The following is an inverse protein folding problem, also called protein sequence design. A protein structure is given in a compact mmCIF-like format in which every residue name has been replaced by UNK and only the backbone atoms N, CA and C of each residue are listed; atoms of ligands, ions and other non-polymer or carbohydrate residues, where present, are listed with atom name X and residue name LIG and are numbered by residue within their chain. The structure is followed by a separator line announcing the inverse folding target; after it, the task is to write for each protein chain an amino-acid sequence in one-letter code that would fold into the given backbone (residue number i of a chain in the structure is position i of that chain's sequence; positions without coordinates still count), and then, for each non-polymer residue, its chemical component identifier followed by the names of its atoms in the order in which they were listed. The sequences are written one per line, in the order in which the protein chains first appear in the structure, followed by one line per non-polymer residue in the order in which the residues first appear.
data_IF_678665961873
#
_entry.id   IF_678665961873
#
_cell.length_a   1.000
_cell.length_b   1.000
_cell.length_c   1.000
_cell.angle_alpha   90.00
_cell.angle_beta   90.00
_cell.angle_gamma   90.00
#
_symmetry.space_group_name_H-M   'P 1'
#
loop_
_entity.id
_entity.type
_entity.pdbx_description
1 polymer ?
#
# COMPACT_ATOMS: atom_id res chain seq x y z
N UNK A 1 41.44 -1.30 16.98
CA UNK A 1 41.38 0.32 16.72
C UNK A 1 40.00 -0.09 15.90
N UNK A 2 39.04 0.46 16.29
CA UNK A 2 37.93 0.88 15.83
C UNK A 2 37.34 2.06 14.27
N UNK A 3 37.06 1.83 13.12
CA UNK A 3 37.64 2.17 12.20
C UNK A 3 36.51 3.67 12.34
N UNK A 4 36.81 4.91 12.27
CA UNK A 4 36.15 5.90 12.03
C UNK A 4 35.63 6.46 11.36
N UNK A 5 34.04 6.03 11.38
CA UNK A 5 32.80 6.57 10.74
C UNK A 5 32.96 7.70 9.90
N UNK A 6 32.96 8.02 8.69
CA UNK A 6 32.71 9.19 8.00
C UNK A 6 31.73 10.31 8.55
N UNK A 7 32.26 11.49 8.75
CA UNK A 7 31.24 12.61 9.11
C UNK A 7 29.90 11.97 8.70
N UNK A 8 29.45 12.27 7.92
CA UNK A 8 27.98 11.91 6.98
C UNK A 8 27.48 10.65 7.84
N UNK A 9 28.02 9.40 8.20
CA UNK A 9 27.98 8.38 8.75
C UNK A 9 27.50 8.36 10.14
N UNK A 10 27.71 9.54 11.11
CA UNK A 10 27.48 9.99 12.61
C UNK A 10 26.13 10.39 12.79
N UNK A 11 25.75 9.58 14.06
CA UNK A 11 24.32 9.94 14.16
C UNK A 11 24.30 11.37 15.45
N UNK A 12 24.56 12.36 14.41
CA UNK A 12 24.57 13.71 15.14
C UNK A 12 23.09 14.23 15.25
N UNK A 13 21.96 14.09 14.69
CA UNK A 13 20.61 14.45 14.12
C UNK A 13 19.86 14.07 15.39
N UNK A 14 18.83 14.98 15.50
CA UNK A 14 17.99 13.63 16.42
C UNK A 14 16.22 14.88 16.00
N UNK A 15 15.71 13.45 16.21
CA UNK A 15 14.44 13.33 15.81
C UNK A 15 13.18 13.65 17.54
N UNK A 16 12.61 14.72 17.20
CA UNK A 16 11.93 14.86 18.28
C UNK A 16 10.41 14.71 17.97
N UNK A 17 9.95 13.87 18.93
CA UNK A 17 8.42 13.24 18.96
C UNK A 17 7.90 13.47 20.20
N UNK A 18 6.72 14.31 20.30
CA UNK A 18 6.20 14.51 22.13
C UNK A 18 4.90 12.62 21.99
N UNK A 19 5.18 12.54 23.13
CA UNK A 19 4.57 11.64 23.28
C UNK A 19 3.42 11.12 24.51
N UNK A 20 2.46 10.67 24.77
CA UNK A 20 1.80 10.78 25.97
C UNK A 20 2.67 9.46 26.83
N UNK A 21 2.22 9.25 28.38
CA UNK A 21 2.96 8.66 28.83
C UNK A 21 2.64 7.07 28.54
N UNK A 22 1.31 6.35 27.91
CA UNK A 22 0.80 5.35 27.44
C UNK A 22 2.02 5.05 26.04
N UNK A 23 2.02 5.85 25.08
CA UNK A 23 2.60 5.65 24.12
C UNK A 23 4.31 5.21 24.78
N UNK A 24 4.46 6.85 25.38
CA UNK A 24 5.76 5.99 25.84
C UNK A 24 6.61 4.68 26.13
N UNK A 25 5.29 4.56 27.29
CA UNK A 25 5.73 2.50 28.07
C UNK A 25 5.21 1.84 27.03
N UNK A 26 4.45 1.66 26.13
CA UNK A 26 4.36 1.02 25.19
C UNK A 26 5.41 0.69 24.02
N UNK A 27 6.18 2.53 23.87
CA UNK A 27 7.11 2.12 22.96
C UNK A 27 8.50 1.18 23.79
N UNK A 28 8.61 1.59 24.70
CA UNK A 28 9.55 0.89 26.11
C UNK A 28 9.60 -0.57 25.55
N UNK A 29 8.17 -1.15 26.04
CA UNK A 29 7.82 -2.36 26.11
C UNK A 29 8.32 -3.24 24.74
N UNK A 30 8.26 -2.88 23.56
CA UNK A 30 8.16 -3.32 22.30
C UNK A 30 9.73 -3.23 22.05
N UNK A 31 10.46 -2.17 22.98
CA UNK A 31 11.49 -2.13 22.66
C UNK A 31 12.36 -3.36 23.20
N UNK A 32 12.07 -3.84 24.75
CA UNK A 32 12.15 -4.80 25.01
C UNK A 32 12.30 -5.88 24.72
N UNK A 33 10.58 -5.98 24.02
CA UNK A 33 10.35 -7.48 23.70
C UNK A 33 11.29 -7.75 22.49
N UNK A 34 11.59 -6.89 21.37
CA UNK A 34 13.00 -6.64 20.41
C UNK A 34 14.28 -7.22 21.06
N UNK A 35 14.67 -6.38 22.23
CA UNK A 35 15.96 -6.96 22.68
C UNK A 35 16.62 -5.17 21.96
N UNK A 36 16.26 -4.20 22.18
CA UNK A 36 16.39 -3.34 21.73
C UNK A 36 16.51 -2.53 22.21
N UNK A 37 17.68 -1.11 22.15
CA UNK A 37 17.25 0.39 23.02
C UNK A 37 15.93 1.14 22.51
N UNK A 38 15.26 2.22 22.89
CA UNK A 38 13.82 2.61 22.41
C UNK A 38 14.30 3.39 21.38
N UNK A 39 15.77 4.29 21.15
CA UNK A 39 16.29 4.52 20.35
C UNK A 39 16.78 4.00 18.60
N UNK A 40 17.16 2.80 19.05
CA UNK A 40 17.29 1.36 18.26
C UNK A 40 16.16 0.83 17.44
N UNK A 41 15.50 0.67 18.04
CA UNK A 41 14.03 -0.25 18.01
C UNK A 41 13.08 1.28 17.10
N UNK A 42 12.89 2.70 17.99
CA UNK A 42 12.20 3.36 17.09
C UNK A 42 13.24 4.11 15.90
N UNK A 43 14.61 3.83 15.68
CA UNK A 43 14.80 3.98 13.89
C UNK A 43 14.41 3.23 13.23
N UNK A 44 14.94 1.68 13.74
CA UNK A 44 14.21 0.38 12.67
C UNK A 44 13.21 0.58 12.59
N UNK A 45 12.15 0.81 13.82
CA UNK A 45 10.52 0.78 13.47
C UNK A 45 9.95 2.32 12.29
N UNK A 46 10.87 2.84 12.18
CA UNK A 46 10.70 4.02 11.21
C UNK A 46 11.10 4.42 9.73
N UNK A 47 12.47 3.57 9.79
CA UNK A 47 13.14 3.28 8.94
C UNK A 47 12.77 2.29 7.60
N UNK A 48 12.93 1.05 8.15
CA UNK A 48 12.74 -0.26 8.14
C UNK A 48 10.97 -0.73 7.64
N UNK A 49 10.38 -0.09 8.41
CA UNK A 49 8.89 -0.44 8.02
C UNK A 49 8.60 0.23 6.65
N UNK A 50 8.18 -0.20 5.64
CA UNK A 50 7.05 0.58 4.36
C UNK A 50 6.13 1.21 5.33
N UNK A 51 5.95 2.28 5.08
CA UNK A 51 5.09 3.09 5.25
C UNK A 51 3.72 2.62 4.64
N UNK A 52 2.68 2.33 5.03
CA UNK A 52 1.04 1.96 4.46
C UNK A 52 1.41 3.12 3.03
N UNK A 53 1.65 2.84 1.40
CA UNK A 53 1.90 3.25 0.83
C UNK A 53 -0.10 4.21 0.91
N UNK A 54 0.15 5.37 0.60
CA UNK A 54 -0.79 6.34 0.59
C UNK A 54 -1.45 5.54 -1.17
N UNK A 55 -2.82 5.05 -1.12
CA UNK A 55 -3.44 4.51 -2.26
C UNK A 55 -3.95 5.51 -2.99
N UNK A 56 -2.85 5.57 -4.62
CA UNK A 56 -3.34 6.48 -5.60
C UNK A 56 -4.47 6.79 -5.51
N UNK A 57 -5.21 7.84 -5.91
CA UNK A 57 -6.61 7.96 -5.94
C UNK A 57 -7.47 7.18 -6.88
N UNK A 58 -6.39 6.75 -8.32
CA UNK A 58 -6.40 5.60 -8.89
C UNK A 58 -6.89 4.26 -8.16
N UNK A 59 -5.78 3.56 -7.62
CA UNK A 59 -6.09 2.37 -6.61
C UNK A 59 -7.42 1.95 -6.09
N UNK A 60 -7.84 3.51 -5.82
CA UNK A 60 -8.99 3.57 -4.61
C UNK A 60 -10.31 3.89 -5.55
N UNK A 61 -9.95 4.38 -6.76
CA UNK A 61 -11.28 4.41 -7.53
C UNK A 61 -11.34 3.00 -8.37
N UNK A 62 -10.51 2.30 -8.90
CA UNK A 62 -10.61 0.85 -9.16
C UNK A 62 -11.28 0.07 -8.35
N UNK A 63 -10.28 -0.31 -6.75
CA UNK A 63 -10.96 -0.94 -6.14
C UNK A 63 -12.81 -0.46 -5.66
N UNK A 64 -13.23 0.43 -6.36
CA UNK A 64 -14.82 0.98 -6.03
C UNK A 64 -15.40 0.38 -6.68
N UNK A 65 -15.08 0.47 -8.24
CA UNK A 65 -15.33 -0.03 -9.44
C UNK A 65 -15.41 -1.36 -9.36
N UNK A 66 -14.69 -2.30 -8.85
CA UNK A 66 -14.50 -3.87 -8.99
C UNK A 66 -15.60 -4.18 -7.55
N UNK A 67 -15.66 -3.48 -6.28
CA UNK A 67 -16.57 -3.58 -5.67
C UNK A 67 -18.52 -3.27 -6.45
N UNK A 68 -18.31 -2.29 -6.75
CA UNK A 68 -19.71 -2.13 -7.88
C UNK A 68 -20.11 -3.53 -8.97
N UNK A 69 -18.66 -3.98 -9.68
CA UNK A 69 -19.28 -4.54 -10.45
C UNK A 69 -19.51 -6.24 -9.62
N UNK A 70 -18.61 -6.72 -8.22
CA UNK A 70 -19.08 -7.79 -7.79
C UNK A 70 -20.51 -7.95 -7.34
N UNK A 71 -20.99 -6.33 -6.63
CA UNK A 71 -22.23 -6.26 -6.28
C UNK A 71 -23.82 -6.50 -7.40
N UNK A 72 -23.27 -6.24 -8.63
CA UNK A 72 -24.11 -6.11 -9.63
C UNK A 72 -24.40 -7.90 -9.96
N UNK A 73 -22.65 -8.59 -10.27
CA UNK A 73 -22.84 -10.05 -10.18
C UNK A 73 -23.64 -10.92 -8.88
N UNK A 74 -23.63 -10.30 -8.21
CA UNK A 74 -24.45 -10.50 -7.06
C UNK A 74 -26.05 -10.43 -6.77
N UNK A 75 -26.53 -9.39 -7.63
CA UNK A 75 -27.64 -9.39 -7.78
C UNK A 75 -28.29 -10.08 -8.85
N UNK A 76 -27.57 -10.76 -10.10
CA UNK A 76 -27.74 -11.23 -11.45
C UNK A 76 -27.36 -12.25 -10.61
N UNK A 77 -27.10 -13.03 -9.97
CA UNK A 77 -26.92 -14.64 -9.46
C UNK A 77 -28.31 -14.69 -8.66
N UNK A 78 -28.70 -13.68 -7.48
CA UNK A 78 -29.68 -13.43 -6.71
C UNK A 78 -30.66 -13.81 -7.37
N UNK A 79 -31.19 -12.90 -8.45
CA UNK A 79 -32.26 -12.83 -9.29
C UNK A 79 -32.93 -14.15 -10.29
N UNK A 80 -31.78 -14.87 -10.54
CA UNK A 80 -31.32 -15.85 -11.38
C UNK A 80 -32.14 -17.24 -10.43
N UNK A 81 -31.05 -17.58 -9.14
CA UNK A 81 -31.46 -17.92 -8.09
C UNK A 81 -33.07 -18.26 -7.86
N UNK A 82 -33.68 -16.73 -7.67
CA UNK A 82 -35.30 -17.02 -7.01
C UNK A 82 -35.68 -17.47 -8.52
N UNK A 83 -35.61 -16.98 -9.58
CA UNK A 83 -36.28 -17.06 -10.75
C UNK A 83 -36.07 -18.66 -11.00
N UNK A 84 -35.56 -19.32 -10.68
CA UNK A 84 -35.27 -21.22 -10.80
C UNK A 84 -35.94 -21.60 -9.70
N UNK A 85 -35.84 -21.15 -8.48
CA UNK A 85 -36.70 -21.41 -7.75
C UNK A 85 -38.19 -21.35 -7.70
N UNK A 86 -38.92 -20.31 -8.20
CA UNK A 86 -40.04 -20.23 -8.72
C UNK A 86 -40.97 -21.32 -9.92
N UNK A 87 -39.74 -21.84 -10.41
CA UNK A 87 -39.77 -22.83 -11.47
C UNK A 87 -39.96 -21.96 -13.21
N UNK A 88 -39.79 -20.60 -12.98
CA UNK A 88 -39.64 -19.50 -14.12
C UNK A 88 -38.04 -19.56 -14.95
N UNK A 89 -38.04 -19.51 -16.24
CA UNK A 89 -37.36 -19.57 -16.76
C UNK A 89 -36.14 -18.31 -16.50
N UNK A 90 -35.32 -18.07 -15.55
CA UNK A 90 -34.14 -16.72 -15.48
C UNK A 90 -34.15 -16.06 -16.66
N UNK A 91 -34.44 -14.60 -16.09
CA UNK A 91 -34.78 -13.99 -17.14
C UNK A 91 -32.96 -13.00 -17.42
N UNK A 92 -32.88 -14.26 -18.00
CA UNK A 92 -31.05 -13.78 -19.05
C UNK A 92 -31.69 -12.55 -19.73
N UNK A 93 -31.02 -11.26 -19.76
CA UNK A 93 -31.23 -10.05 -20.17
C UNK A 93 -29.94 -9.85 -20.95
N UNK A 94 -29.17 -10.29 -22.62
CA UNK A 94 -27.90 -10.92 -22.96
C UNK A 94 -27.30 -9.30 -22.79
N UNK A 95 -28.05 -7.94 -22.90
CA UNK A 95 -27.47 -6.71 -23.18
C UNK A 95 -26.50 -6.13 -21.39
N UNK A 96 -27.03 -7.21 -20.20
CA UNK A 96 -26.35 -6.74 -18.89
C UNK A 96 -25.57 -7.43 -18.93
N UNK A 97 -25.63 -8.71 -19.32
CA UNK A 97 -24.22 -9.60 -19.09
C UNK A 97 -22.95 -8.94 -20.49
N UNK A 98 -23.76 -8.37 -21.69
CA UNK A 98 -22.57 -7.87 -22.24
C UNK A 98 -21.89 -6.76 -21.66
N UNK A 99 -22.62 -5.38 -21.59
CA UNK A 99 -22.56 -4.24 -20.59
C UNK A 99 -21.29 -4.97 -19.31
N UNK A 100 -21.26 -6.23 -18.50
CA UNK A 100 -20.44 -6.55 -17.34
C UNK A 100 -19.28 -6.71 -18.28
N UNK A 101 -19.42 -7.74 -19.10
CA UNK A 101 -18.34 -8.16 -19.30
C UNK A 101 -17.38 -6.88 -20.14
N UNK A 102 -17.97 -5.85 -20.80
CA UNK A 102 -17.31 -4.51 -21.22
C UNK A 102 -16.72 -4.24 -20.14
N UNK A 103 -17.40 -3.70 -19.00
CA UNK A 103 -16.84 -3.40 -17.72
C UNK A 103 -15.27 -3.94 -17.34
N UNK A 104 -15.89 -5.08 -17.10
CA UNK A 104 -14.43 -6.39 -16.89
C UNK A 104 -12.98 -5.96 -17.65
N UNK A 105 -13.53 -5.37 -19.13
CA UNK A 105 -12.46 -5.40 -19.99
C UNK A 105 -12.00 -4.63 -19.90
N UNK A 106 -12.34 -3.26 -19.56
CA UNK A 106 -12.25 -2.15 -19.23
C UNK A 106 -11.03 -2.14 -18.25
N UNK A 107 -11.44 -2.70 -16.77
CA UNK A 107 -10.79 -2.57 -15.76
C UNK A 107 -9.42 -3.20 -16.03
N UNK A 108 -9.80 -4.35 -16.27
CA UNK A 108 -8.58 -5.45 -16.91
C UNK A 108 -7.31 -4.75 -17.79
N UNK A 109 -7.83 -3.99 -18.36
CA UNK A 109 -7.01 -2.71 -20.06
C UNK A 109 -6.05 -1.74 -18.60
N UNK A 110 -7.10 -0.80 -17.99
CA UNK A 110 -6.64 -0.31 -16.99
C UNK A 110 -5.30 -0.56 -15.97
N UNK A 111 -5.49 -1.85 -15.53
CA UNK A 111 -5.08 -2.55 -14.26
C UNK A 111 -3.52 -3.35 -15.26
N UNK A 112 -3.44 -3.37 -16.35
CA UNK A 112 -2.47 -4.14 -17.50
C UNK A 112 -1.68 -2.85 -17.62
N UNK A 113 -2.24 -1.50 -17.68
CA UNK A 113 -1.39 -0.17 -17.74
C UNK A 113 -0.89 0.27 -16.65
N UNK A 114 -0.92 -0.40 -15.57
CA UNK A 114 -0.14 0.17 -14.44
C UNK A 114 0.77 -0.78 -13.83
N UNK A 115 1.07 -2.14 -14.61
CA UNK A 115 3.04 -2.47 -14.46
C UNK A 115 3.91 -1.74 -15.42
N UNK A 116 5.06 -0.99 -14.35
CA UNK A 116 5.66 -0.97 -13.78
C UNK A 116 6.17 -0.16 -13.18
N UNK A 117 6.25 1.30 -12.35
CA UNK A 117 7.58 1.79 -12.04
C UNK A 117 7.78 1.41 -10.60
N UNK A 118 9.13 0.58 -10.57
CA UNK A 118 9.82 -0.25 -9.91
C UNK A 118 11.12 1.23 -10.35
N UNK A 119 10.63 2.15 -9.10
CA UNK A 119 11.81 2.99 -9.55
C UNK A 119 13.16 2.36 -8.55
N UNK A 120 13.84 1.97 -9.26
CA UNK A 120 15.45 1.43 -8.61
C UNK A 120 16.04 2.96 -8.50
N UNK A 121 15.79 3.34 -7.07
CA UNK A 121 15.98 4.92 -6.67
C UNK A 121 17.02 4.23 -5.69
N UNK A 122 18.28 3.99 -6.33
CA UNK A 122 19.38 3.42 -5.16
C UNK A 122 20.17 4.41 -6.36
N UNK A 123 20.34 5.42 -6.98
CA UNK A 123 21.19 6.43 -8.19
C UNK A 123 22.09 7.34 -6.27
N UNK A 124 22.73 6.70 -5.59
CA UNK A 124 23.63 7.83 -4.62
C UNK A 124 24.77 8.23 -5.83
N UNK A 125 24.00 9.58 -6.39
CA UNK A 125 24.89 10.39 -7.30
C UNK A 125 26.26 10.78 -5.96
N UNK A 126 27.35 10.24 -5.70
CA UNK A 126 28.76 10.59 -5.73
C UNK A 126 29.05 11.59 -6.89
N UNK A 127 28.76 13.26 -6.35
CA UNK A 127 29.51 14.28 -7.67
C UNK A 127 29.60 14.84 -6.80
N UNK A 128 31.26 14.71 -6.38
CA UNK A 128 32.49 15.58 -6.00
C UNK A 128 31.95 16.72 -6.41
N UNK A 129 31.76 17.95 -5.88
CA UNK A 129 32.27 19.74 -6.51
C UNK A 129 33.46 19.83 -5.48
N UNK A 130 34.50 19.36 -5.10
CA UNK A 130 35.37 20.57 -4.93
C UNK A 130 35.30 21.58 -5.44
N UNK A 131 35.88 22.60 -5.16
CA UNK A 131 36.43 24.07 -5.07
C UNK A 131 36.24 25.22 -4.47
N UNK A 132 37.96 25.43 -3.70
CA UNK A 132 38.15 26.59 -3.72
C UNK A 132 37.72 27.76 -2.13
N UNK A 133 38.34 27.45 -0.90
CA UNK A 133 39.11 28.40 -0.47
C UNK A 133 40.49 27.96 0.26
#
# INVERSE_FOLDING_TARGET
MRPKLSKNLLRNKTLEARVNAIEHEMIKQKAQDAGLSIAEFTRRSVLLKPLPRRLSKITLFTYRELVRIGNNINQLTRATNAALKMGVRPPANPSQLEELRNLLQQIGRELSSIETEVTDDDDIDDEDNEEWE
#
